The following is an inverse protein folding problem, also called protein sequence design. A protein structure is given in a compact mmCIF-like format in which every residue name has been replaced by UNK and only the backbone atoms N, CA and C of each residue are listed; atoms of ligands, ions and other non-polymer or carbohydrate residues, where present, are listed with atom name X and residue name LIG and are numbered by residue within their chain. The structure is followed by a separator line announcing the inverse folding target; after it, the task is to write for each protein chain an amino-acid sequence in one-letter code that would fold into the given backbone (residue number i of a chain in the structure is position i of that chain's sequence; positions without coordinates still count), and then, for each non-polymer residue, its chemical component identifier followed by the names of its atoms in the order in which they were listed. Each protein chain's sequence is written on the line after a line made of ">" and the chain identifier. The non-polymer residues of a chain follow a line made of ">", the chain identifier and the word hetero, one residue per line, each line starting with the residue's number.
data_IF_935197876678
#
_entry.id   IF_935197876678
#
_cell.length_a   1.000
_cell.length_b   1.000
_cell.length_c   1.000
_cell.angle_alpha   90.00
_cell.angle_beta   90.00
_cell.angle_gamma   90.00
#
_symmetry.space_group_name_H-M   'P 1'
#
loop_
_entity.id
_entity.type
_entity.pdbx_description
1 polymer ?
#
# COMPACT_ATOMS: atom_id res chain seq x y z
N UNK A 1 -1.03 -24.54 -9.89
CA UNK A 1 -1.94 -23.27 -9.19
C UNK A 1 -0.77 -22.12 -9.49
N UNK A 2 -1.33 -21.06 -10.24
CA UNK A 2 -0.78 -20.18 -10.83
C UNK A 2 -1.27 -18.55 -9.33
N UNK A 3 -0.35 -17.97 -9.01
CA UNK A 3 -1.11 -16.55 -8.38
C UNK A 3 -0.81 -15.43 -8.93
N UNK A 4 -1.92 -14.94 -9.86
CA UNK A 4 -1.94 -13.79 -10.20
C UNK A 4 -2.00 -12.08 -9.64
N UNK A 5 -2.18 -12.15 -8.36
CA UNK A 5 -2.32 -11.33 -7.31
C UNK A 5 -1.58 -10.82 -6.19
N UNK A 6 -1.05 -10.17 -5.62
CA UNK A 6 -0.93 -10.17 -4.29
C UNK A 6 -1.41 -8.59 -4.04
N UNK A 7 -2.33 -8.60 -2.99
CA UNK A 7 -3.01 -7.37 -2.65
C UNK A 7 -2.05 -6.97 -1.26
N UNK A 8 -1.81 -7.56 -0.29
CA UNK A 8 -0.91 -6.95 0.75
C UNK A 8 0.53 -7.29 0.81
N UNK A 9 0.89 -5.75 0.52
CA UNK A 9 2.64 -5.70 0.69
C UNK A 9 2.68 -4.30 1.05
N UNK A 10 3.97 -4.70 1.51
CA UNK A 10 4.90 -3.18 2.49
C UNK A 10 5.78 -2.90 1.80
N UNK A 11 6.51 -1.37 1.72
CA UNK A 11 7.75 -1.07 1.42
C UNK A 11 8.27 -0.32 2.43
N UNK A 12 9.55 0.38 2.37
CA UNK A 12 10.28 1.03 3.51
C UNK A 12 9.22 2.28 3.85
N UNK A 13 8.16 3.07 2.96
CA UNK A 13 7.35 3.95 4.01
C UNK A 13 6.41 2.86 5.19
N UNK A 14 6.90 1.70 5.49
CA UNK A 14 6.07 1.10 6.23
C UNK A 14 6.89 0.91 7.96
N UNK A 15 8.02 1.07 7.61
CA UNK A 15 9.00 1.00 8.67
C UNK A 15 9.42 -0.57 9.01
N UNK A 16 8.78 -1.04 8.54
CA UNK A 16 9.44 -3.04 8.66
C UNK A 16 9.70 -3.65 7.52
N UNK A 17 9.86 -2.91 6.10
CA UNK A 17 10.04 -3.22 4.70
C UNK A 17 11.00 -2.76 4.22
N UNK A 18 11.86 -3.45 3.01
CA UNK A 18 13.70 -2.32 2.76
C UNK A 18 13.14 -2.53 1.56
N UNK A 19 12.19 -2.55 0.52
CA UNK A 19 12.37 -2.01 -0.55
C UNK A 19 11.39 -1.07 -0.61
N UNK A 20 11.61 -0.11 -2.05
CA UNK A 20 10.91 0.75 -2.49
C UNK A 20 9.26 0.14 -3.40
N UNK A 21 8.35 1.52 -3.40
CA UNK A 21 7.36 0.40 -4.50
C UNK A 21 7.66 0.57 -5.71
N UNK A 22 8.96 0.81 -6.59
CA UNK A 22 9.16 0.72 -7.56
C UNK A 22 9.77 -0.77 -7.65
N UNK A 23 10.79 -1.04 -6.58
CA UNK A 23 11.52 -2.43 -6.76
C UNK A 23 10.05 -3.33 -6.15
N UNK A 24 9.23 -3.14 -5.83
CA UNK A 24 8.19 -3.99 -5.63
C UNK A 24 7.12 -4.60 -6.96
N UNK A 25 6.97 -3.65 -7.41
CA UNK A 25 6.38 -3.59 -8.88
C UNK A 25 7.18 -4.39 -9.49
N UNK A 26 7.98 -4.07 -9.81
CA UNK A 26 9.47 -4.91 -10.41
C UNK A 26 9.38 -6.21 -10.59
N UNK A 27 9.71 -6.53 -9.25
CA UNK A 27 9.62 -7.97 -8.60
C UNK A 27 8.47 -8.75 -8.97
N UNK A 28 7.37 -7.97 -8.54
CA UNK A 28 6.03 -8.57 -9.04
C UNK A 28 6.09 -8.90 -10.31
N UNK A 29 6.14 -7.99 -11.53
CA UNK A 29 6.59 -8.02 -12.92
C UNK A 29 7.38 -9.25 -13.00
N UNK A 30 8.16 -9.93 -13.06
CA UNK A 30 9.29 -10.55 -13.01
C UNK A 30 8.76 -12.07 -12.33
N UNK A 31 8.06 -11.90 -11.61
CA UNK A 31 6.99 -13.26 -10.95
C UNK A 31 5.90 -13.54 -11.68
N UNK A 32 5.76 -12.29 -12.94
CA UNK A 32 4.68 -12.76 -13.88
C UNK A 32 3.04 -12.59 -13.24
N UNK A 33 2.80 -11.54 -11.77
CA UNK A 33 1.80 -11.37 -11.27
C UNK A 33 1.36 -10.04 -12.31
N UNK A 34 0.18 -9.65 -12.48
CA UNK A 34 -0.94 -9.09 -12.97
C UNK A 34 -1.45 -7.83 -12.47
N UNK A 35 -1.40 -8.22 -10.98
CA UNK A 35 -1.69 -6.98 -10.27
C UNK A 35 -1.06 -7.21 -8.69
N UNK A 36 -0.28 -6.08 -8.36
CA UNK A 36 0.19 -6.16 -7.02
C UNK A 36 -1.37 -4.26 -5.76
N UNK A 37 -0.81 -4.88 -4.50
CA UNK A 37 -1.65 -4.25 -4.07
C UNK A 37 -0.28 -3.83 -2.85
N UNK A 38 -0.63 -2.57 -3.06
CA UNK A 38 0.64 -1.93 -1.81
C UNK A 38 -0.15 -0.96 -0.45
N UNK A 39 0.40 -1.97 0.48
CA UNK A 39 -0.91 -1.35 1.75
C UNK A 39 0.08 -1.06 2.80
N UNK A 40 0.36 0.00 2.52
CA UNK A 40 1.16 0.30 4.16
C UNK A 40 0.26 0.07 5.02
N UNK A 41 1.38 0.04 6.66
CA UNK A 41 0.91 0.26 7.75
C UNK A 41 0.52 1.40 7.95
N UNK A 42 -0.53 1.96 8.30
CA UNK A 42 -1.23 3.30 9.02
C UNK A 42 -0.28 3.63 9.79
N UNK A 43 -0.65 5.46 10.10
CA UNK A 43 0.38 5.89 10.87
C UNK A 43 0.50 5.70 12.17
N UNK A 44 -0.56 4.68 12.77
CA UNK A 44 -0.34 4.36 14.32
C UNK A 44 0.82 3.52 14.76
N UNK A 45 0.73 2.73 13.57
CA UNK A 45 2.18 1.32 13.36
C UNK A 45 3.40 2.13 13.73
N UNK A 46 4.31 2.09 14.77
CA UNK A 46 5.60 2.73 14.83
C UNK A 46 6.69 2.44 13.98
N UNK A 47 7.50 3.29 13.04
CA UNK A 47 7.89 3.20 12.05
C UNK A 47 7.21 3.87 10.84
N UNK A 48 5.75 3.79 10.70
CA UNK A 48 5.34 4.10 9.74
C UNK A 48 5.12 5.79 9.14
N UNK A 49 4.49 5.85 7.86
CA UNK A 49 4.94 7.24 7.89
C UNK A 49 3.37 7.69 8.01
N UNK A 50 3.21 8.95 7.67
CA UNK A 50 2.11 9.94 7.83
C UNK A 50 0.91 10.25 7.26
N UNK A 51 -0.01 10.66 7.69
CA UNK A 51 -1.32 11.00 6.83
C UNK A 51 -1.07 11.43 5.35
N UNK A 52 -0.08 12.52 5.23
CA UNK A 52 0.44 13.18 3.60
C UNK A 52 1.15 11.80 2.55
N UNK A 53 1.76 10.91 3.21
CA UNK A 53 2.06 9.27 2.38
C UNK A 53 0.67 9.11 1.72
N UNK A 54 -0.25 8.74 2.33
CA UNK A 54 -1.50 8.27 1.56
C UNK A 54 -2.40 9.38 1.15
N UNK A 55 -2.30 10.34 1.47
CA UNK A 55 -3.35 11.16 0.90
C UNK A 55 -2.26 11.80 -0.57
N UNK A 56 -1.18 11.54 -1.02
CA UNK A 56 -0.38 11.32 -2.10
C UNK A 56 -0.15 10.75 -2.79
N UNK A 57 -0.82 9.45 -2.76
CA UNK A 57 -0.67 8.14 -3.68
C UNK A 57 -1.35 8.60 -4.83
N UNK A 58 -2.57 8.87 -4.69
CA UNK A 58 -2.89 9.37 -5.93
C UNK A 58 -2.43 10.07 -6.97
N UNK A 59 -1.31 10.33 -7.12
CA UNK A 59 -0.27 11.07 -7.88
C UNK A 59 0.73 9.79 -8.81
N UNK A 60 0.35 8.45 -8.32
CA UNK A 60 1.24 6.96 -9.17
C UNK A 60 0.39 7.20 -10.07
N UNK A 61 1.32 6.08 -10.91
CA UNK A 61 0.57 5.14 -12.00
C UNK A 61 -0.04 4.05 -11.18
N UNK A 62 -1.42 3.55 -12.21
CA UNK A 62 -1.96 2.78 -11.80
C UNK A 62 -1.37 1.62 -12.59
N UNK A 63 -0.47 1.55 -13.53
CA UNK A 63 0.03 0.51 -13.93
C UNK A 63 1.25 0.93 -14.76
N UNK A 64 2.09 0.47 -14.29
CA UNK A 64 3.68 0.14 -14.37
C UNK A 64 4.50 -1.53 -14.49
N UNK A 65 5.49 -1.60 -15.22
CA UNK A 65 6.17 -2.41 -15.70
C UNK A 65 5.17 -3.58 -16.24
N UNK A 66 4.21 -3.23 -16.81
CA UNK A 66 3.34 -3.76 -17.46
C UNK A 66 2.34 -4.23 -16.71
N UNK A 67 1.80 -4.50 -15.25
CA UNK A 67 0.99 -4.92 -14.44
C UNK A 67 0.20 -3.89 -13.82
N UNK A 68 -0.87 -3.71 -13.00
CA UNK A 68 -1.49 -3.29 -12.14
C UNK A 68 -1.02 -2.76 -11.18
N UNK A 69 -0.92 -1.50 -10.51
CA UNK A 69 -0.90 -1.04 -9.16
C UNK A 69 -2.37 -0.61 -8.88
N UNK A 70 -2.49 -1.33 -7.39
CA UNK A 70 -3.00 -0.32 -6.21
C UNK A 70 -2.50 -0.42 -5.09
N UNK A 71 -3.30 1.18 -4.54
CA UNK A 71 -2.33 1.64 -3.41
C UNK A 71 -3.50 1.48 -2.51
N UNK A 72 -3.54 0.94 -0.98
CA UNK A 72 -4.76 0.96 -0.11
C UNK A 72 -3.00 1.24 1.06
N UNK A 73 -3.75 0.83 2.31
CA UNK A 73 -3.86 1.25 3.72
C UNK A 73 -4.26 0.03 4.62
N UNK A 74 -2.98 -0.43 5.34
CA UNK A 74 -3.19 -1.46 6.40
C UNK A 74 -3.76 -0.80 7.77
N UNK A 75 -5.16 -0.62 8.15
CA UNK A 75 -5.85 0.61 9.26
C UNK A 75 -5.52 -0.23 10.19
N UNK A 76 -5.12 0.40 11.57
CA UNK A 76 -4.91 -0.08 12.85
C UNK A 76 -5.82 0.66 13.59
N UNK A 77 -7.33 0.07 14.12
CA UNK A 77 -8.02 0.13 14.88
C UNK A 77 -7.93 0.55 16.38
N UNK A 78 -8.01 1.90 16.81
CA UNK A 78 -7.32 3.15 18.09
C UNK A 78 -8.34 2.64 18.78
N UNK A 79 -9.71 2.50 18.95
CA UNK A 79 -10.44 2.38 19.75
C UNK A 79 -11.16 1.43 19.79
N UNK A 80 -12.70 1.02 21.06
CA UNK A 80 -13.39 0.05 20.90
C UNK A 80 -14.79 0.97 20.31
N UNK A 81 -14.65 1.58 19.43
CA UNK A 81 -15.84 2.51 18.76
C UNK A 81 -15.27 1.88 17.43
N UNK A 82 -14.31 1.24 16.94
CA UNK A 82 -13.92 1.14 15.46
C UNK A 82 -12.89 2.05 14.83
N UNK A 83 -12.72 3.27 15.64
CA UNK A 83 -12.05 4.36 15.18
C UNK A 83 -10.65 3.86 14.46
N UNK A 84 -10.43 4.65 13.21
CA UNK A 84 -9.29 3.77 12.14
C UNK A 84 -7.97 5.04 12.62
N UNK A 85 -6.60 4.93 12.17
CA UNK A 85 -6.03 5.94 12.68
C UNK A 85 -5.95 6.43 11.18
N UNK A 86 -6.43 6.41 10.10
CA UNK A 86 -6.77 7.44 8.99
C UNK A 86 -8.18 7.13 8.99
N UNK A 87 -8.70 8.81 8.65
CA UNK A 87 -10.25 9.33 8.86
C UNK A 87 -10.46 8.97 7.17
N UNK A 88 -11.36 9.02 6.77
CA UNK A 88 -11.77 9.06 5.69
C UNK A 88 -11.48 9.90 4.48
N UNK A 89 -11.15 10.73 4.55
CA UNK A 89 -11.22 11.52 4.10
C UNK A 89 -8.85 11.50 3.60
N UNK A 90 -8.65 10.86 3.93
CA UNK A 90 -7.29 10.64 3.73
C UNK A 90 -7.17 9.34 3.47
N UNK A 91 -8.16 8.40 3.03
CA UNK A 91 -8.27 7.17 2.56
C UNK A 91 -9.28 7.27 1.15
N UNK A 92 -10.14 8.10 0.50
CA UNK A 92 -11.04 8.10 -0.04
C UNK A 92 -10.52 7.94 -1.61
N UNK A 93 -9.33 8.16 -1.78
CA UNK A 93 -8.93 8.18 -3.09
C UNK A 93 -7.92 7.01 -3.18
N UNK A 94 -7.76 6.23 -2.08
CA UNK A 94 -7.09 5.22 -2.69
C UNK A 94 -7.86 3.65 -3.09
N UNK A 95 -7.50 2.36 -3.75
CA UNK A 95 -7.78 1.63 -4.25
C UNK A 95 -8.67 0.66 -3.20
#
# INVERSE_FOLDING_TARGET
>A
MKYVADMHTHTLASGHAYNTINEMIRAASEKKLEIIGITEHAPAMPGSTNVYYFQNLNILERKKYGIEVRYGAELNIIDLKGTTDLDPRSYRDLD
#
